data_IF_422256936497
#
_entry.id   IF_422256936497
#
_cell.length_a   1.000
_cell.length_b   1.000
_cell.length_c   1.000
_cell.angle_alpha   90.00
_cell.angle_beta   90.00
_cell.angle_gamma   90.00
#
_symmetry.space_group_name_H-M   'P 1'
#
loop_
_entity.id
_entity.type
_entity.pdbx_description
1 polymer ?
#
# COMPACT_ATOMS: atom_id res chain seq x y z
N UNK A 1 -9.93 -9.00 9.13
CA UNK A 1 -10.11 -10.07 8.87
C UNK A 1 -11.78 -10.11 8.76
N UNK A 2 -11.81 -10.90 6.98
CA UNK A 2 -13.53 -11.18 6.54
C UNK A 2 -13.89 -12.28 6.74
N UNK A 3 -14.85 -12.62 7.21
CA UNK A 3 -15.32 -13.99 7.55
C UNK A 3 -16.58 -13.95 6.33
N UNK A 4 -16.55 -14.95 5.62
CA UNK A 4 -17.56 -15.86 4.60
C UNK A 4 -17.73 -16.86 5.41
N UNK A 5 -19.25 -17.66 5.04
CA UNK A 5 -19.58 -18.63 5.59
C UNK A 5 -18.60 -20.07 5.49
N UNK A 6 -17.83 -20.30 4.23
CA UNK A 6 -16.88 -21.54 3.81
C UNK A 6 -15.69 -20.68 4.29
N UNK A 7 -15.30 -19.94 4.77
CA UNK A 7 -13.90 -19.74 4.88
C UNK A 7 -13.67 -17.75 4.91
N UNK A 8 -12.84 -17.38 4.75
CA UNK A 8 -12.11 -15.97 4.95
C UNK A 8 -11.48 -15.82 3.11
N UNK A 9 -12.39 -14.25 3.20
CA UNK A 9 -12.17 -13.92 2.34
C UNK A 9 -10.35 -12.89 1.69
N UNK A 10 -9.82 -13.00 0.82
CA UNK A 10 -8.54 -12.80 0.67
C UNK A 10 -8.29 -12.42 -1.34
N UNK A 11 -8.05 -11.13 -1.21
CA UNK A 11 -7.81 -10.71 -2.78
C UNK A 11 -6.33 -11.33 -2.84
N UNK A 12 -6.02 -10.95 -4.36
CA UNK A 12 -4.69 -11.72 -4.72
C UNK A 12 -4.01 -10.33 -5.97
N UNK A 13 -3.22 -10.15 -5.55
CA UNK A 13 -2.05 -8.91 -6.16
C UNK A 13 -1.89 -8.93 -7.29
N UNK A 14 -1.22 -7.88 -7.94
CA UNK A 14 -0.56 -7.93 -8.99
C UNK A 14 0.73 -8.71 -9.13
N UNK A 15 1.66 -9.34 -7.39
CA UNK A 15 2.94 -9.84 -7.59
C UNK A 15 2.44 -10.90 -7.07
N UNK A 16 1.04 -11.55 -7.46
CA UNK A 16 0.49 -12.92 -6.63
C UNK A 16 0.70 -13.67 -5.70
N UNK A 17 0.66 -12.08 -4.61
CA UNK A 17 0.75 -12.35 -3.36
C UNK A 17 -0.92 -12.18 -2.53
N UNK A 18 -1.31 -13.16 -1.34
CA UNK A 18 -2.44 -12.84 -0.90
C UNK A 18 -2.30 -11.58 -0.05
N UNK A 19 -3.74 -10.89 -0.13
CA UNK A 19 -3.50 -9.79 0.94
C UNK A 19 -5.30 -9.63 1.45
N UNK A 20 -5.10 -8.92 2.06
CA UNK A 20 -6.68 -8.64 2.92
C UNK A 20 -6.85 -7.44 1.72
N UNK A 21 -8.21 -7.41 1.66
CA UNK A 21 -8.87 -6.32 0.87
C UNK A 21 -9.10 -5.06 2.44
N UNK A 22 -8.54 -3.63 1.51
CA UNK A 22 -9.21 -2.72 2.13
C UNK A 22 -7.82 -1.84 1.88
N UNK A 23 -8.03 -0.02 1.74
CA UNK A 23 -7.13 0.78 1.56
C UNK A 23 -6.97 1.84 2.73
N UNK A 24 -6.77 3.18 2.38
CA UNK A 24 -6.78 4.43 3.09
C UNK A 24 -7.75 4.79 3.57
N UNK A 25 -8.66 5.46 4.28
CA UNK A 25 -9.52 6.21 5.03
C UNK A 25 -9.01 7.24 4.25
N UNK A 26 -10.61 8.47 3.61
CA UNK A 26 -10.45 9.07 3.14
C UNK A 26 -10.36 10.44 4.27
N UNK A 27 -10.56 11.53 3.72
CA UNK A 27 -10.45 12.61 4.94
C UNK A 27 -11.50 13.17 5.53
N UNK A 28 -11.50 12.76 7.14
CA UNK A 28 -12.63 13.51 7.92
C UNK A 28 -13.69 11.76 7.92
N UNK A 29 -13.34 10.55 7.02
CA UNK A 29 -14.06 9.27 6.73
C UNK A 29 -13.91 8.31 8.30
N UNK A 30 -14.75 7.73 8.79
CA UNK A 30 -14.17 6.79 10.27
C UNK A 30 -13.73 5.62 9.63
N UNK A 31 -12.84 5.02 10.51
CA UNK A 31 -12.48 3.56 9.92
C UNK A 31 -13.19 2.47 9.87
N UNK A 32 -14.39 2.58 10.02
CA UNK A 32 -15.69 1.72 9.60
C UNK A 32 -15.90 1.94 8.40
N UNK A 33 -16.24 3.09 8.12
CA UNK A 33 -17.05 3.49 6.73
C UNK A 33 -15.74 3.68 5.56
N UNK A 34 -14.71 4.04 6.07
CA UNK A 34 -14.00 3.52 5.17
C UNK A 34 -13.18 1.75 4.24
N UNK A 35 -13.54 1.20 5.41
CA UNK A 35 -13.67 -0.51 5.72
C UNK A 35 -14.96 -0.92 4.52
N UNK A 36 -15.88 -0.25 4.87
CA UNK A 36 -17.07 -1.32 4.33
C UNK A 36 -17.30 -0.95 2.67
N UNK A 37 -16.41 1.11 2.29
CA UNK A 37 -16.24 1.50 0.97
C UNK A 37 -15.00 0.76 0.11
N UNK A 38 -14.24 0.34 0.65
CA UNK A 38 -12.81 -0.37 0.47
C UNK A 38 -13.68 -1.87 0.03
N UNK A 39 -13.99 -2.94 0.85
CA UNK A 39 -14.65 -3.90 0.61
C UNK A 39 -15.64 -3.69 -0.92
N UNK A 40 -16.45 -2.85 -0.59
CA UNK A 40 -17.37 -2.80 -1.62
C UNK A 40 -16.27 -2.48 -3.27
N UNK A 41 -15.45 -1.85 -2.99
CA UNK A 41 -14.50 -1.11 -4.30
C UNK A 41 -14.12 -2.15 -4.59
N UNK A 42 -13.42 -2.95 -3.54
CA UNK A 42 -12.52 -3.93 -4.78
C UNK A 42 -13.49 -5.61 -4.60
N UNK A 43 -14.28 -5.60 -4.15
CA UNK A 43 -15.09 -7.08 -3.88
C UNK A 43 -16.37 -7.27 -4.74
N UNK A 44 -16.93 -6.21 -4.83
CA UNK A 44 -18.46 -6.05 -4.79
C UNK A 44 -19.44 -6.59 -3.76
N UNK A 45 -18.98 -6.76 -2.57
CA UNK A 45 -19.99 -7.19 -1.60
C UNK A 45 -19.77 -6.36 -0.42
N UNK A 46 -21.11 -6.23 0.32
CA UNK A 46 -21.15 -5.35 1.15
C UNK A 46 -21.03 -6.06 2.45
N UNK A 47 -19.89 -5.75 4.01
CA UNK A 47 -19.72 -6.11 4.87
C UNK A 47 -19.77 -5.46 6.13
N UNK A 48 -20.47 -5.95 7.48
CA UNK A 48 -20.83 -5.67 8.57
C UNK A 48 -19.83 -5.65 9.16
N UNK A 49 -18.97 -4.28 9.83
CA UNK A 49 -17.77 -4.31 10.68
C UNK A 49 -18.11 -4.99 12.14
N UNK A 50 -16.88 -5.85 12.44
CA UNK A 50 -17.37 -6.46 13.86
C UNK A 50 -16.14 -5.62 14.69
N UNK A 51 -16.02 -6.02 16.09
CA UNK A 51 -14.91 -5.79 16.41
C UNK A 51 -13.50 -5.30 16.34
N UNK A 52 -13.13 -3.63 16.83
CA UNK A 52 -11.99 -3.94 16.40
C UNK A 52 -10.63 -4.61 17.21
N UNK A 53 -9.96 -5.57 16.05
CA UNK A 53 -8.86 -6.39 16.42
C UNK A 53 -7.58 -5.66 17.40
N UNK A 54 -6.82 -5.15 16.40
CA UNK A 54 -5.50 -4.73 16.74
C UNK A 54 -5.53 -3.24 15.73
N UNK A 55 -4.62 -2.31 15.96
CA UNK A 55 -3.80 -1.33 15.68
C UNK A 55 -2.00 -1.46 15.62
N UNK A 56 -1.73 -1.35 14.10
CA UNK A 56 -0.47 -1.71 13.95
C UNK A 56 0.35 -0.31 13.49
N UNK A 57 1.49 0.03 14.16
CA UNK A 57 2.07 1.59 13.44
C UNK A 57 3.78 0.79 13.33
N UNK A 58 3.47 0.65 11.47
CA UNK A 58 4.66 0.72 11.19
C UNK A 58 5.60 1.98 10.73
N UNK A 59 7.31 2.00 11.26
CA UNK A 59 7.52 3.05 10.67
C UNK A 59 8.16 2.87 9.42
N UNK A 60 7.48 3.76 8.41
CA UNK A 60 9.03 4.07 7.23
C UNK A 60 9.64 4.71 7.46
N UNK A 61 10.80 4.05 7.46
CA UNK A 61 12.45 4.27 7.41
C UNK A 61 12.28 4.86 5.72
N UNK A 62 12.06 5.83 6.03
CA UNK A 62 12.70 6.48 4.39
C UNK A 62 14.02 6.12 4.09
N UNK A 63 14.18 5.27 2.75
CA UNK A 63 15.58 5.01 2.44
C UNK A 63 16.63 6.19 2.28
N UNK A 64 17.68 7.06 2.22
CA UNK A 64 18.68 7.70 2.25
C UNK A 64 18.61 8.12 1.09
N UNK A 65 18.14 9.07 0.54
CA UNK A 65 17.57 10.17 -0.99
C UNK A 65 18.99 9.54 -1.71
N UNK A 66 19.41 9.31 -2.89
CA UNK A 66 20.32 8.89 -3.71
C UNK A 66 20.41 10.07 -3.84
N UNK A 67 21.31 10.78 -3.11
CA UNK A 67 22.14 12.06 -3.99
C UNK A 67 23.48 11.45 -5.23
N UNK A 68 22.78 12.47 -6.29
CA UNK A 68 23.44 11.93 -7.71
C UNK A 68 24.70 12.64 -7.17
N UNK A 69 25.63 11.67 -7.69
CA UNK A 69 27.36 12.36 -7.26
C UNK A 69 26.92 13.56 -8.42
N UNK A 70 27.52 14.58 -7.39
CA UNK A 70 27.76 16.03 -8.58
C UNK A 70 28.21 15.26 -10.01
N UNK A 71 28.39 15.96 -10.88
CA UNK A 71 29.32 15.70 -12.17
C UNK A 71 30.61 16.06 -11.85
N UNK A 72 31.28 15.13 -11.75
CA UNK A 72 32.75 15.82 -11.52
C UNK A 72 32.81 16.92 -12.52
N UNK A 73 33.75 18.13 -12.18
CA UNK A 73 34.21 18.84 -13.15
C UNK A 73 35.68 18.27 -14.27
N UNK A 74 34.56 18.36 -15.41
CA UNK A 74 36.22 18.00 -16.60
C UNK A 74 37.04 17.38 -16.92
N UNK A 75 36.41 16.34 -17.87
CA UNK A 75 37.21 15.74 -18.93
C UNK A 75 37.39 16.69 -19.87
N UNK A 76 38.50 17.16 -20.26
CA UNK A 76 38.76 18.15 -21.37
C UNK A 76 38.78 16.84 -22.57
N UNK A 77 38.06 16.90 -23.79
CA UNK A 77 38.54 16.54 -24.88
C UNK A 77 39.70 16.94 -25.56
N UNK A 78 40.80 15.63 -26.09
CA UNK A 78 41.75 15.50 -26.44
C UNK A 78 41.85 13.83 -27.02
N UNK A 79 41.73 13.87 -28.17
CA UNK A 79 42.48 13.31 -28.84
C UNK A 79 42.18 13.27 -30.73
N UNK A 80 42.42 14.44 -31.60
CA UNK A 80 43.00 13.91 -32.69
C UNK A 80 43.93 13.10 -33.08
N UNK A 81 43.61 11.95 -34.09
CA UNK A 81 44.61 11.32 -34.48
C UNK A 81 44.02 10.87 -35.80
#
# INVERSE_FOLDING_TARGET
>A
MIRLPAGFLLLRNDRGEWELPGGRPETGESLRVALVREIHEETGLWATVGPHVDTWLYRTVRPPRHRRPAALPGRRDNNVA
#
